data_IF_760562959281
#
_entry.id   IF_760562959281
#
_cell.length_a   1.000
_cell.length_b   1.000
_cell.length_c   1.000
_cell.angle_alpha   90.00
_cell.angle_beta   90.00
_cell.angle_gamma   90.00
#
_symmetry.space_group_name_H-M   'P 1'
#
loop_
_entity.id
_entity.type
_entity.pdbx_description
1 polymer ?
#
# COMPACT_ATOMS: atom_id res chain seq x y z
N UNK A 1 -8.70 -12.46 -3.38
CA UNK A 1 -7.74 -13.50 -3.56
C UNK A 1 -7.90 -14.93 -3.19
N UNK A 2 -7.41 -16.13 -3.92
CA UNK A 2 -8.30 -17.09 -3.76
C UNK A 2 -6.78 -17.93 -3.36
N UNK A 3 -6.73 -18.84 -2.45
CA UNK A 3 -6.21 -18.91 -1.50
C UNK A 3 -5.31 -20.66 -1.80
N UNK A 4 -6.38 -21.26 -2.83
CA UNK A 4 -5.97 -22.35 -3.20
C UNK A 4 -5.40 -22.80 -4.54
N UNK A 5 -5.05 -21.29 -5.06
CA UNK A 5 -4.22 -21.08 -6.27
C UNK A 5 -3.29 -20.68 -5.65
N UNK A 6 -1.82 -21.49 -6.17
CA UNK A 6 -0.38 -20.89 -5.65
C UNK A 6 0.03 -19.95 -6.62
N UNK A 7 -0.27 -18.82 -6.18
CA UNK A 7 0.59 -17.55 -7.19
C UNK A 7 1.79 -17.88 -8.13
N UNK A 8 2.46 -18.39 -7.23
CA UNK A 8 4.12 -19.15 -7.56
C UNK A 8 4.28 -19.81 -9.11
N UNK A 9 3.02 -20.66 -9.16
CA UNK A 9 2.52 -21.28 -10.31
C UNK A 9 1.35 -21.00 -11.39
N UNK A 10 0.92 -20.24 -10.80
CA UNK A 10 -0.05 -19.65 -12.02
C UNK A 10 -0.19 -18.58 -12.30
N UNK A 11 0.65 -17.36 -11.91
CA UNK A 11 1.57 -15.67 -12.54
C UNK A 11 2.45 -16.27 -13.39
N UNK A 12 1.82 -15.46 -14.69
CA UNK A 12 2.98 -15.81 -16.17
C UNK A 12 3.86 -14.72 -15.96
N UNK A 13 3.96 -13.57 -15.32
CA UNK A 13 4.61 -12.78 -14.96
C UNK A 13 4.53 -12.03 -13.84
N UNK A 14 5.19 -10.77 -12.95
CA UNK A 14 5.12 -10.20 -11.70
C UNK A 14 5.08 -8.67 -11.87
N UNK A 15 4.55 -7.35 -11.08
CA UNK A 15 5.10 -6.14 -11.06
C UNK A 15 5.83 -5.93 -9.91
N UNK A 16 6.30 -7.02 -9.69
CA UNK A 16 7.50 -6.93 -8.06
C UNK A 16 8.91 -7.10 -9.24
N UNK A 17 9.47 -6.54 -8.18
CA UNK A 17 11.27 -5.99 -9.08
C UNK A 17 12.10 -6.92 -8.76
N UNK A 18 10.98 -8.24 -8.04
CA UNK A 18 11.94 -9.65 -8.19
C UNK A 18 11.20 -10.33 -9.02
N UNK A 19 12.00 -10.81 -9.96
CA UNK A 19 10.88 -11.89 -10.85
C UNK A 19 10.67 -13.39 -10.16
N UNK A 20 10.89 -13.47 -9.30
CA UNK A 20 10.71 -14.83 -7.91
C UNK A 20 9.58 -14.67 -7.64
N UNK A 21 9.45 -12.84 -7.65
CA UNK A 21 8.40 -12.89 -6.08
C UNK A 21 7.02 -12.35 -7.58
N UNK A 22 5.91 -13.69 -7.07
CA UNK A 22 4.63 -13.52 -7.78
C UNK A 22 3.68 -13.48 -6.96
N UNK A 23 3.66 -13.03 -5.47
CA UNK A 23 2.86 -12.96 -4.00
C UNK A 23 1.71 -11.57 -4.81
N UNK A 24 0.52 -12.21 -3.92
CA UNK A 24 -0.21 -10.61 -3.90
C UNK A 24 -0.39 -9.72 -2.86
N UNK A 25 -0.08 -8.85 -3.61
CA UNK A 25 -0.11 -7.56 -2.17
C UNK A 25 -1.54 -7.17 -2.02
N UNK A 26 -2.16 -6.21 -1.42
CA UNK A 26 -3.35 -5.55 -1.55
C UNK A 26 -4.12 -4.78 -0.61
N UNK A 27 -4.64 -3.75 -0.49
CA UNK A 27 -4.73 -2.58 -0.13
C UNK A 27 -5.91 -1.64 -0.09
N UNK A 28 -7.04 -0.99 0.51
CA UNK A 28 -7.58 -0.33 -0.14
C UNK A 28 -7.07 0.65 -0.85
N UNK A 29 -7.91 1.38 -1.76
CA UNK A 29 -7.62 2.57 -2.97
C UNK A 29 -8.13 3.84 -1.85
N UNK A 30 -7.59 5.06 -1.97
CA UNK A 30 -7.76 6.18 -1.39
C UNK A 30 -8.21 7.22 -2.50
N UNK A 31 -9.67 7.46 -2.43
CA UNK A 31 -10.61 8.80 -3.01
C UNK A 31 -10.06 10.06 -2.10
N UNK A 32 -10.34 10.98 -2.83
CA UNK A 32 -10.60 12.78 -2.94
C UNK A 32 -12.18 12.65 -2.85
N UNK A 33 -12.79 13.66 -2.15
CA UNK A 33 -13.90 13.57 -1.81
C UNK A 33 -14.01 15.29 -1.88
N UNK A 34 -15.06 15.67 -3.64
CA UNK A 34 -14.63 16.82 -4.02
C UNK A 34 -15.74 17.71 -3.52
N UNK A 35 -15.63 19.04 -3.02
CA UNK A 35 -17.11 19.41 -2.21
C UNK A 35 -18.30 19.82 -2.64
N UNK A 36 -18.52 19.23 -3.85
CA UNK A 36 -19.64 19.09 -4.84
C UNK A 36 -19.95 17.38 -4.49
N UNK A 37 -19.18 16.27 -3.92
CA UNK A 37 -19.91 15.19 -3.79
C UNK A 37 -19.48 13.69 -4.61
N UNK A 38 -18.59 14.27 -5.83
CA UNK A 38 -18.25 13.10 -6.24
C UNK A 38 -16.90 12.85 -5.59
N UNK A 39 -16.43 11.72 -6.08
CA UNK A 39 -15.04 11.47 -6.22
C UNK A 39 -13.71 10.94 -7.40
N UNK A 40 -12.86 11.06 -6.64
CA UNK A 40 -11.22 11.15 -7.88
C UNK A 40 -10.78 9.97 -7.30
N UNK A 41 -9.78 8.98 -7.49
CA UNK A 41 -9.02 8.14 -7.02
C UNK A 41 -7.83 9.21 -6.91
N UNK A 42 -6.97 8.78 -5.66
CA UNK A 42 -5.41 9.74 -5.09
C UNK A 42 -4.57 8.79 -6.16
N UNK A 43 -4.17 9.26 -6.92
CA UNK A 43 -2.67 8.77 -7.89
C UNK A 43 -1.92 8.08 -6.77
N UNK A 44 -0.96 7.28 -7.13
CA UNK A 44 -0.11 6.76 -5.72
C UNK A 44 1.54 7.40 -6.86
N UNK A 45 2.36 7.67 -6.00
CA UNK A 45 3.58 8.00 -6.53
C UNK A 45 4.47 6.46 -6.56
N UNK A 46 5.38 6.25 -7.17
CA UNK A 46 6.24 5.51 -7.17
C UNK A 46 7.81 5.80 -5.68
N UNK A 47 8.02 4.86 -5.41
CA UNK A 47 9.56 4.89 -4.26
C UNK A 47 10.72 4.83 -5.15
N UNK A 48 11.59 6.06 -4.37
CA UNK A 48 12.80 6.33 -5.59
C UNK A 48 13.83 4.86 -5.05
N UNK A 49 13.51 3.59 -4.68
CA UNK A 49 14.53 2.64 -3.91
C UNK A 49 14.15 2.23 -5.57
N UNK A 50 13.21 2.28 -6.20
CA UNK A 50 12.65 1.07 -7.38
C UNK A 50 13.71 1.47 -8.67
N UNK A 51 14.76 1.86 -8.76
CA UNK A 51 15.84 1.86 -9.72
C UNK A 51 15.52 2.57 -10.70
N UNK A 52 16.09 2.37 -11.72
CA UNK A 52 16.09 3.49 -13.21
C UNK A 52 15.10 3.01 -14.04
N UNK A 53 14.37 3.99 -14.82
CA UNK A 53 13.05 3.72 -15.41
C UNK A 53 12.30 4.46 -14.99
N UNK A 54 10.89 4.26 -16.10
CA UNK A 54 9.65 5.20 -15.83
C UNK A 54 8.88 4.50 -15.05
N UNK A 55 8.69 4.91 -13.90
CA UNK A 55 7.62 4.53 -12.53
C UNK A 55 6.17 5.47 -12.81
N UNK A 56 5.32 4.17 -12.33
CA UNK A 56 3.57 4.59 -12.98
C UNK A 56 3.05 4.78 -11.11
N UNK A 57 3.61 4.32 -10.21
CA UNK A 57 3.16 4.41 -8.94
C UNK A 57 2.98 2.84 -8.47
N UNK A 58 2.62 2.74 -6.71
CA UNK A 58 2.63 1.43 -7.45
C UNK A 58 3.03 1.40 -5.58
N UNK A 59 2.90 0.20 -4.75
CA UNK A 59 3.21 -0.16 -3.31
C UNK A 59 4.56 -0.45 -3.87
N UNK A 60 5.25 0.27 -2.43
CA UNK A 60 6.57 -0.67 -2.12
C UNK A 60 6.39 -1.54 -1.71
N UNK A 61 7.13 -3.04 -1.03
CA UNK A 61 6.88 -4.01 -0.13
C UNK A 61 8.20 -4.23 0.10
N UNK A 62 8.52 -4.03 1.65
CA UNK A 62 9.61 -4.44 2.10
C UNK A 62 9.57 -6.28 3.39
N UNK A 63 10.33 -6.80 3.26
CA UNK A 63 10.67 -8.15 3.84
C UNK A 63 11.95 -7.72 4.77
N UNK A 64 11.96 -7.14 5.92
CA UNK A 64 12.54 -7.14 7.00
C UNK A 64 13.02 -8.31 7.69
N UNK A 65 14.27 -8.61 8.57
CA UNK A 65 14.35 -9.91 8.92
C UNK A 65 14.61 -9.09 10.50
N UNK A 66 14.01 -9.23 11.61
CA UNK A 66 13.84 -8.38 12.88
C UNK A 66 15.00 -9.61 13.47
N UNK A 67 15.72 -9.22 14.17
CA UNK A 67 16.67 -9.98 14.74
C UNK A 67 17.16 -9.13 15.91
N UNK A 68 16.39 -9.76 17.18
CA UNK A 68 16.52 -9.10 18.30
C UNK A 68 18.03 -9.25 18.51
N UNK A 69 18.51 -8.21 19.35
CA UNK A 69 19.92 -8.47 19.92
C UNK A 69 20.59 -9.10 20.92
N UNK A 70 19.69 -9.91 21.46
CA UNK A 70 19.82 -10.53 22.74
C UNK A 70 19.72 -12.46 22.34
N UNK A 71 18.85 -12.64 21.02
CA UNK A 71 18.73 -14.16 20.92
C UNK A 71 19.10 -14.11 18.94
N UNK A 72 20.10 -15.23 18.59
CA UNK A 72 20.06 -15.58 17.67
C UNK A 72 18.82 -16.66 17.06
N UNK A 73 17.61 -15.63 16.42
CA UNK A 73 16.62 -16.27 16.25
C UNK A 73 16.27 -16.82 14.82
N UNK A 74 16.23 -17.82 13.98
CA UNK A 74 15.69 -18.92 12.98
C UNK A 74 14.46 -17.54 12.17
N UNK A 75 14.69 -17.16 11.65
CA UNK A 75 13.27 -16.57 10.57
C UNK A 75 13.14 -17.13 9.68
N UNK A 76 11.97 -18.13 9.60
CA UNK A 76 11.51 -18.87 9.15
C UNK A 76 10.46 -18.55 7.57
N UNK A 77 11.19 -18.35 6.49
CA UNK A 77 9.74 -17.90 5.13
C UNK A 77 8.93 -18.25 5.56
N UNK A 78 7.60 -17.23 4.77
CA UNK A 78 6.14 -17.68 4.38
C UNK A 78 6.08 -18.97 4.01
N UNK A 79 5.35 -19.44 3.48
CA UNK A 79 5.23 -21.40 2.85
C UNK A 79 3.91 -20.86 1.59
N UNK A 80 4.31 -21.82 1.05
CA UNK A 80 2.96 -21.98 0.19
C UNK A 80 1.51 -21.77 0.63
N UNK A 81 0.58 -21.07 -0.14
CA UNK A 81 -0.38 -21.34 0.49
C UNK A 81 -0.95 -20.38 2.01
N UNK A 82 0.12 -19.60 2.30
CA UNK A 82 0.37 -18.54 3.51
C UNK A 82 -0.72 -17.29 3.06
N UNK A 83 -1.12 -17.03 3.76
CA UNK A 83 -2.18 -15.74 3.57
C UNK A 83 -2.16 -15.16 5.00
N UNK A 84 -2.59 -13.55 4.57
CA UNK A 84 -2.44 -13.01 6.18
C UNK A 84 -3.13 -11.30 5.70
N UNK A 85 -4.53 -11.25 6.86
CA UNK A 85 -4.40 -9.84 7.04
C UNK A 85 -4.26 -8.98 8.52
N UNK A 86 -3.72 -7.77 7.82
CA UNK A 86 -3.65 -6.97 8.81
C UNK A 86 -4.58 -5.63 9.25
N UNK A 87 -4.81 -5.18 9.76
CA UNK A 87 -6.03 -4.04 10.10
C UNK A 87 -7.27 -4.41 10.22
N UNK A 88 -8.02 -4.01 10.06
CA UNK A 88 -9.55 -4.19 9.85
C UNK A 88 -10.21 -3.02 9.69
N UNK A 89 -10.71 -3.46 7.94
CA UNK A 89 -11.64 -2.55 7.17
C UNK A 89 -12.89 -1.57 7.62
N UNK A 90 -13.43 -2.23 9.06
CA UNK A 90 -14.53 -2.09 9.61
C UNK A 90 -14.06 -1.30 10.47
N UNK A 91 -12.95 -0.87 11.30
CA UNK A 91 -12.85 0.20 12.44
C UNK A 91 -13.08 1.81 12.21
N UNK A 92 -13.59 2.61 12.88
CA UNK A 92 -13.75 3.87 12.41
C UNK A 92 -13.36 4.85 13.90
N UNK A 93 -12.62 4.20 14.85
CA UNK A 93 -12.34 5.03 16.00
C UNK A 93 -10.61 4.46 16.06
N UNK A 94 -10.21 5.35 16.99
CA UNK A 94 -8.65 4.94 17.98
C UNK A 94 -9.10 4.27 19.32
N UNK A 95 -9.43 3.09 18.89
CA UNK A 95 -9.44 2.01 20.51
C UNK A 95 -8.91 0.99 20.61
N UNK A 96 -7.72 1.38 20.03
CA UNK A 96 -6.48 0.62 20.52
C UNK A 96 -5.21 1.05 21.26
N UNK A 97 -5.17 0.53 22.63
CA UNK A 97 -4.04 1.23 23.08
C UNK A 97 -2.48 1.54 22.35
N UNK A 98 -2.11 2.59 23.07
CA UNK A 98 -0.37 3.14 22.34
C UNK A 98 0.55 2.05 22.56
N UNK A 99 -0.10 1.35 23.98
CA UNK A 99 0.84 -0.14 24.09
C UNK A 99 0.89 -1.23 23.59
N UNK A 100 -0.03 -1.14 22.46
CA UNK A 100 -0.47 -2.83 21.38
C UNK A 100 0.60 -2.19 20.32
N UNK A 101 1.11 -3.13 20.08
CA UNK A 101 2.02 -3.30 18.71
C UNK A 101 0.79 -2.85 17.85
N UNK A 102 0.12 -3.75 17.48
CA UNK A 102 -0.87 -3.47 16.61
C UNK A 102 -1.26 -1.75 16.30
N UNK A 103 -1.65 -0.96 17.34
CA UNK A 103 -2.04 0.44 16.97
C UNK A 103 -0.52 0.91 16.39
N UNK A 104 0.68 0.99 16.56
CA UNK A 104 1.85 1.52 15.45
C UNK A 104 1.84 0.47 14.26
N UNK A 105 1.38 -0.58 14.25
CA UNK A 105 1.48 -1.20 12.89
C UNK A 105 0.54 -0.04 11.83
N UNK A 106 -0.63 0.37 11.57
CA UNK A 106 -0.78 1.26 10.36
C UNK A 106 -0.87 2.58 10.93
N UNK A 107 -0.48 3.62 10.42
CA UNK A 107 -0.29 4.93 10.16
C UNK A 107 -0.19 5.48 8.90
N UNK A 108 0.16 6.51 9.31
CA UNK A 108 -0.05 7.75 8.13
C UNK A 108 1.09 8.72 8.08
N UNK A 109 1.86 9.28 7.43
CA UNK A 109 3.09 10.54 6.91
C UNK A 109 2.58 11.53 6.37
N UNK A 110 2.21 12.56 6.82
CA UNK A 110 1.78 13.80 5.58
C UNK A 110 3.47 14.42 5.52
N UNK A 111 3.78 14.35 3.96
CA UNK A 111 5.14 14.68 3.82
C UNK A 111 4.80 16.32 3.43
N UNK A 112 5.82 17.03 3.74
CA UNK A 112 6.14 18.22 4.02
C UNK A 112 7.56 18.77 4.33
N UNK A 113 8.49 19.14 3.17
CA UNK A 113 10.05 19.62 3.09
C UNK A 113 9.90 20.44 4.16
N UNK A 114 9.06 21.11 4.45
CA UNK A 114 9.62 22.55 5.67
C UNK A 114 9.39 22.17 6.87
N UNK A 115 9.17 21.02 7.29
CA UNK A 115 9.31 20.15 8.56
C UNK A 115 10.30 19.06 8.40
N UNK A 116 11.46 19.55 8.41
CA UNK A 116 12.79 18.38 8.43
C UNK A 116 13.22 16.74 9.13
N UNK A 117 12.09 17.36 10.64
CA UNK A 117 11.94 15.91 11.17
C UNK A 117 10.74 14.92 10.67
N UNK A 118 9.84 15.43 9.21
CA UNK A 118 8.59 14.76 8.91
C UNK A 118 9.38 13.76 8.05
N UNK A 119 10.65 13.47 7.63
CA UNK A 119 11.08 12.32 6.77
C UNK A 119 11.86 10.89 7.17
N UNK A 120 11.06 10.62 8.76
CA UNK A 120 11.26 9.87 9.35
C UNK A 120 11.20 8.49 8.98
N UNK A 121 11.88 7.99 9.54
CA UNK A 121 11.20 6.39 9.07
C UNK A 121 9.61 5.98 9.68
N UNK A 122 9.09 4.84 9.09
CA UNK A 122 7.65 4.65 8.96
C UNK A 122 7.54 4.15 10.73
N UNK A 123 6.42 4.49 10.95
CA UNK A 123 5.73 4.29 12.66
C UNK A 123 6.89 5.09 13.56
N UNK A 124 7.44 6.40 13.01
CA UNK A 124 7.35 7.15 14.69
C UNK A 124 7.32 8.42 14.67
N UNK A 125 7.39 9.23 15.28
CA UNK A 125 6.84 10.68 15.91
C UNK A 125 6.98 11.27 14.72
N UNK A 126 6.23 11.64 14.46
CA UNK A 126 5.17 12.45 13.40
C UNK A 126 4.31 12.18 12.36
N UNK A 127 4.14 10.32 12.48
CA UNK A 127 3.04 9.77 12.33
C UNK A 127 1.83 9.76 12.68
N UNK A 128 0.59 10.06 12.00
CA UNK A 128 -0.69 9.76 12.52
C UNK A 128 -1.28 8.78 12.38
N UNK A 129 -2.56 8.19 13.36
CA UNK A 129 -2.92 6.52 13.16
C UNK A 129 -4.38 7.19 12.68
N UNK A 130 -4.68 8.10 12.27
CA UNK A 130 -6.13 8.91 11.28
C UNK A 130 -5.37 9.50 10.01
N UNK A 131 -6.18 9.52 9.29
CA UNK A 131 -5.85 10.25 7.70
C UNK A 131 -5.81 12.13 8.28
N UNK A 132 -4.66 12.59 7.53
CA UNK A 132 -4.27 13.90 8.17
C UNK A 132 -5.07 14.84 8.02
N UNK A 133 -5.09 15.52 8.92
CA UNK A 133 -6.54 16.35 8.52
C UNK A 133 -6.00 18.15 8.45
N UNK A 134 -4.80 17.97 7.94
CA UNK A 134 -3.83 19.05 7.37
C UNK A 134 -3.37 18.63 5.57
N UNK A 135 -3.15 19.96 5.10
CA UNK A 135 -2.59 19.91 3.62
C UNK A 135 -1.32 19.30 3.93
N UNK A 136 -1.09 17.76 2.71
CA UNK A 136 0.41 17.53 2.86
C UNK A 136 0.79 17.77 1.79
N UNK A 137 1.92 18.69 1.43
CA UNK A 137 2.16 19.56 0.29
C UNK A 137 3.38 18.53 -0.38
N UNK A 138 3.81 17.63 0.10
CA UNK A 138 4.19 16.37 -0.96
C UNK A 138 3.50 15.12 -1.33
N UNK A 139 2.39 14.79 -0.14
CA UNK A 139 1.53 13.27 -0.52
C UNK A 139 1.46 13.34 0.90
N UNK A 140 0.60 12.13 0.97
CA UNK A 140 0.76 11.25 2.46
C UNK A 140 1.35 9.72 1.76
N UNK A 141 2.38 9.35 2.96
CA UNK A 141 2.50 8.20 2.88
C UNK A 141 1.50 6.84 3.62
N UNK A 142 1.08 6.32 3.26
CA UNK A 142 0.58 4.80 4.32
C UNK A 142 1.64 3.81 5.04
N UNK A 143 1.84 3.57 5.87
CA UNK A 143 2.41 2.55 6.42
C UNK A 143 1.83 1.17 6.94
N UNK A 144 2.20 0.24 6.36
CA UNK A 144 1.37 -0.98 6.96
C UNK A 144 2.47 -2.12 7.48
N UNK A 145 1.85 -2.44 8.56
CA UNK A 145 2.84 -3.66 8.95
C UNK A 145 2.40 -4.45 9.08
N UNK A 146 2.49 -5.96 8.80
CA UNK A 146 2.05 -7.12 9.60
C UNK A 146 2.41 -8.11 10.41
N UNK A 147 2.07 -8.71 11.13
CA UNK A 147 2.26 -9.47 12.11
C UNK A 147 3.32 -10.80 11.89
N UNK A 148 4.72 -10.96 12.63
CA UNK A 148 5.96 -11.39 12.36
C UNK A 148 5.87 -12.85 13.49
N UNK A 149 5.11 -12.72 14.02
CA UNK A 149 4.72 -14.48 14.46
C UNK A 149 3.50 -15.43 14.50
N UNK A 150 4.01 -16.60 14.03
CA UNK A 150 3.03 -17.37 13.18
C UNK A 150 3.12 -18.75 14.57
N UNK A 151 1.77 -19.04 14.49
CA UNK A 151 1.42 -20.53 15.34
C UNK A 151 2.34 -21.61 15.22
N UNK A 152 3.12 -21.44 13.82
CA UNK A 152 3.42 -22.80 12.94
C UNK A 152 2.86 -23.33 12.60
N UNK A 153 1.90 -23.79 12.80
CA UNK A 153 0.90 -24.86 12.04
C UNK A 153 -0.18 -24.02 10.73
N UNK A 154 -1.07 -23.59 11.40
CA UNK A 154 -2.20 -23.20 10.17
C UNK A 154 -1.35 -21.95 9.08
N UNK A 155 -1.82 -22.21 8.34
CA UNK A 155 -1.23 -21.49 6.76
C UNK A 155 -2.02 -19.94 6.88
N UNK A 156 -3.57 -20.41 7.00
CA UNK A 156 -4.68 -19.24 7.16
C UNK A 156 -5.49 -19.74 8.36
N UNK A 157 -6.23 -18.74 8.64
CA UNK A 157 -7.36 -19.05 9.60
C UNK A 157 -8.57 -18.26 9.16
N UNK A 158 -9.77 -18.52 9.53
CA UNK A 158 -11.13 -18.51 9.46
C UNK A 158 -11.17 -17.00 9.30
N UNK A 159 -10.23 -16.15 10.28
CA UNK A 159 -10.32 -14.41 10.06
C UNK A 159 -9.48 -13.96 9.11
N UNK A 160 -8.23 -14.99 9.06
CA UNK A 160 -7.13 -14.41 7.97
C UNK A 160 -6.10 -13.45 9.28
N UNK A 161 -6.26 -13.95 10.39
CA UNK A 161 -5.48 -13.25 11.04
C UNK A 161 -4.94 -13.99 12.37
N UNK A 162 -5.74 -14.47 13.55
CA UNK A 162 -5.45 -15.38 14.36
C UNK A 162 -4.35 -16.42 13.90
N UNK A 163 -3.57 -16.95 13.27
CA UNK A 163 -3.01 -17.93 13.32
C UNK A 163 -1.48 -17.23 13.41
N UNK A 164 -1.58 -15.35 13.26
CA UNK A 164 -0.20 -14.40 13.25
C UNK A 164 -0.83 -14.04 14.29
N UNK A 165 0.95 -13.20 14.76
CA UNK A 165 0.73 -12.21 16.17
C UNK A 165 1.29 -11.09 15.86
N UNK A 166 1.54 -10.11 16.63
CA UNK A 166 2.94 -9.11 16.52
C UNK A 166 3.54 -9.72 17.78
N UNK A 167 4.86 -9.34 17.73
CA UNK A 167 6.07 -9.57 18.90
C UNK A 167 5.40 -8.65 20.24
N UNK A 168 5.92 -9.29 21.69
CA UNK A 168 5.62 -8.79 22.65
C UNK A 168 6.61 -8.09 23.07
N UNK A 169 6.29 -7.33 23.70
CA UNK A 169 7.30 -6.11 24.17
C UNK A 169 7.28 -4.63 24.30
N UNK A 170 8.55 -3.72 24.71
CA UNK A 170 8.07 -2.33 24.43
C UNK A 170 8.18 -1.83 23.31
N UNK A 171 7.44 -1.18 22.82
CA UNK A 171 7.64 -0.76 21.84
C UNK A 171 8.44 0.51 21.65
N UNK A 172 9.86 0.47 21.39
CA UNK A 172 11.04 1.50 21.28
C UNK A 172 11.14 2.19 20.28
N UNK A 173 11.62 3.08 19.72
CA UNK A 173 11.46 4.26 18.35
C UNK A 173 12.03 3.34 17.47
N UNK A 174 11.76 3.88 16.26
CA UNK A 174 12.26 3.41 15.12
C UNK A 174 10.97 2.00 14.66
N UNK A 175 11.38 1.29 13.52
CA UNK A 175 10.92 0.22 12.93
C UNK A 175 10.61 -1.25 13.81
N UNK A 176 10.09 -0.62 15.24
CA UNK A 176 10.08 -1.45 16.24
C UNK A 176 8.64 -2.07 16.58
N UNK A 177 7.68 -2.01 15.53
CA UNK A 177 6.86 -3.22 15.60
C UNK A 177 7.79 -4.30 15.75
N UNK A 178 9.22 -4.43 15.93
CA UNK A 178 10.10 -5.49 15.93
C UNK A 178 10.10 -6.31 17.21
N UNK A 179 9.47 -5.76 18.15
CA UNK A 179 9.26 -6.47 19.89
C UNK A 179 10.32 -7.58 19.80
N UNK A 180 10.66 -7.97 20.68
CA UNK A 180 11.53 -8.60 21.30
C UNK A 180 11.05 -9.89 21.44
N UNK A 181 10.19 -10.75 21.57
CA UNK A 181 10.19 -12.08 21.45
C UNK A 181 8.42 -12.01 20.82
N UNK A 182 8.20 -13.18 20.37
CA UNK A 182 6.77 -13.88 20.31
C UNK A 182 5.85 -14.34 21.08
N UNK A 183 4.92 -14.08 20.97
CA UNK A 183 4.03 -14.36 22.33
C UNK A 183 3.85 -15.97 22.21
N UNK A 184 3.87 -16.76 23.37
CA UNK A 184 4.12 -18.11 23.60
C UNK A 184 2.86 -19.09 22.57
N UNK A 185 1.90 -18.59 21.94
CA UNK A 185 0.76 -19.05 21.41
C UNK A 185 1.48 -19.20 19.65
N UNK A 186 2.50 -18.00 19.69
CA UNK A 186 3.16 -18.41 18.24
C UNK A 186 4.80 -17.99 17.75
N UNK A 187 5.31 -19.38 18.30
CA UNK A 187 6.68 -18.99 18.65
C UNK A 187 7.59 -19.00 17.09
N UNK A 188 6.94 -19.01 16.10
CA UNK A 188 7.79 -19.55 14.70
C UNK A 188 8.02 -17.61 14.51
N UNK A 189 9.65 -17.38 14.34
CA UNK A 189 9.59 -15.77 13.97
C UNK A 189 9.40 -15.79 12.13
N UNK A 190 8.47 -14.97 11.52
CA UNK A 190 8.60 -14.69 10.06
C UNK A 190 9.25 -13.47 9.85
N UNK A 191 9.68 -13.03 8.49
CA UNK A 191 10.05 -11.83 8.35
C UNK A 191 8.97 -11.07 8.25
N UNK A 192 9.70 -9.92 8.94
CA UNK A 192 8.38 -8.68 9.25
C UNK A 192 7.86 -7.96 7.47
N UNK A 193 6.89 -8.16 7.11
CA UNK A 193 6.14 -7.60 6.09
C UNK A 193 5.68 -5.99 6.08
N UNK A 194 6.38 -5.31 5.47
CA UNK A 194 5.80 -3.90 5.31
C UNK A 194 5.22 -3.88 4.29
N UNK A 195 4.07 -2.90 4.02
CA UNK A 195 3.84 -2.44 2.53
C UNK A 195 4.07 -0.80 2.82
N UNK A 196 4.31 0.06 2.46
CA UNK A 196 4.11 1.58 1.73
C UNK A 196 3.49 1.66 0.31
N UNK A 197 2.63 2.85 0.79
CA UNK A 197 2.14 3.38 -0.19
C UNK A 197 2.01 4.77 -0.56
N UNK A 198 2.54 6.06 -0.83
CA UNK A 198 3.03 7.05 -1.31
C UNK A 198 1.60 7.75 -1.98
N UNK A 199 0.77 7.99 -1.36
CA UNK A 199 -0.37 9.27 -2.02
C UNK A 199 -0.21 10.41 -2.49
N UNK A 200 -0.31 10.48 -4.06
CA UNK A 200 0.20 11.94 -4.40
C UNK A 200 -1.47 12.47 -4.12
N UNK A 201 -1.39 13.37 -3.10
CA UNK A 201 -2.12 14.53 -2.54
C UNK A 201 -2.16 15.68 -3.00
N UNK A 202 -0.93 15.90 -3.99
CA UNK A 202 -0.29 17.12 -4.53
C UNK A 202 -1.63 18.32 -5.21
N UNK A 203 -2.05 17.49 -6.36
CA UNK A 203 -3.22 17.82 -6.55
C UNK A 203 -4.63 18.40 -6.14
N UNK A 204 -4.71 18.15 -4.59
CA UNK A 204 -5.97 18.52 -3.88
C UNK A 204 -5.51 19.07 -3.09
N UNK A 205 -4.24 20.04 -2.83
CA UNK A 205 -3.65 20.80 -1.91
C UNK A 205 -4.44 21.93 -1.89
N UNK A 206 -4.95 22.30 -2.84
CA UNK A 206 -5.89 23.51 -2.74
C UNK A 206 -7.13 23.93 -1.85
N UNK A 207 -6.82 24.93 -1.13
CA UNK A 207 -7.66 24.64 0.48
C UNK A 207 -8.90 25.29 0.31
N UNK A 208 -9.07 25.64 -1.32
CA UNK A 208 -10.76 25.60 -1.50
C UNK A 208 -11.61 24.38 -2.16
N UNK A 209 -10.90 24.10 -1.88
CA UNK A 209 -11.45 21.97 -2.12
C UNK A 209 -11.35 21.41 -0.76
N UNK A 210 -10.85 22.31 0.55
CA UNK A 210 -11.06 21.41 1.92
C UNK A 210 -12.24 21.27 2.23
N UNK A 211 -12.74 21.01 3.41
CA UNK A 211 -13.72 20.92 4.07
C UNK A 211 -13.87 22.00 5.16
N UNK A 212 -14.50 23.23 5.40
CA UNK A 212 -14.55 24.24 6.38
C UNK A 212 -14.56 23.97 7.71
N UNK A 213 -14.94 22.54 8.38
CA UNK A 213 -15.52 21.79 9.42
C UNK A 213 -14.00 21.29 10.11
N UNK A 214 -13.04 21.84 9.78
CA UNK A 214 -11.35 21.00 10.16
C UNK A 214 -11.58 19.86 9.74
N UNK A 215 -12.33 19.11 9.11
CA UNK A 215 -12.18 17.58 8.44
C UNK A 215 -10.96 17.41 7.45
N UNK A 216 -11.01 16.31 7.57
CA UNK A 216 -10.10 15.97 5.82
C UNK A 216 -11.08 15.39 4.80
N UNK A 217 -10.37 15.85 2.77
CA UNK A 217 -11.61 15.37 2.64
C UNK A 217 -11.18 13.86 1.60
N UNK A 218 -10.13 13.28 2.37
CA UNK A 218 -9.75 11.26 1.54
C UNK A 218 -10.78 10.99 2.53
N UNK A 219 -10.98 9.24 1.64
CA UNK A 219 -12.21 8.64 2.30
C UNK A 219 -11.48 7.06 1.46
N UNK A 220 -11.11 5.94 2.39
CA UNK A 220 -10.75 4.88 1.16
C UNK A 220 -12.15 4.47 0.84
N UNK A 221 -11.89 3.67 -0.24
CA UNK A 221 -12.46 3.14 -1.41
C UNK A 221 -13.54 2.07 -0.70
N UNK A 222 -13.22 1.56 1.06
CA UNK A 222 -14.42 0.55 1.38
C UNK A 222 -15.63 1.92 2.70
N UNK A 223 -15.52 3.45 1.83
CA UNK A 223 -15.88 4.22 2.67
C UNK A 223 -15.49 4.54 4.58
N UNK A 224 -14.27 4.52 4.14
CA UNK A 224 -13.46 4.75 5.35
C UNK A 224 -13.28 6.57 5.34
N UNK A 225 -13.31 7.64 6.22
CA UNK A 225 -13.12 9.05 5.81
C UNK A 225 -12.16 8.92 7.09
N UNK A 226 -11.87 8.14 8.01
CA UNK A 226 -11.06 8.19 9.28
C UNK A 226 -9.88 7.88 9.51
N UNK A 227 -9.58 6.66 8.40
CA UNK A 227 -8.08 6.18 8.34
C UNK A 227 -7.58 4.67 9.30
N UNK A 228 -8.64 5.32 9.92
CA UNK A 228 -8.52 3.77 11.43
C UNK A 228 -9.04 2.24 10.50
N UNK A 229 -10.10 2.25 9.65
CA UNK A 229 -9.76 1.21 8.48
C UNK A 229 -9.25 0.80 7.67
N UNK A 230 -7.60 1.15 7.72
CA UNK A 230 -6.70 1.11 6.96
C UNK A 230 -6.43 -0.68 6.85
N UNK A 231 -6.21 -1.31 6.48
CA UNK A 231 -6.12 -2.87 6.15
C UNK A 231 -5.18 -3.42 4.71
N UNK A 232 -4.86 -4.49 4.98
CA UNK A 232 -3.56 -5.15 3.57
C UNK A 232 -3.96 -6.63 3.72
N UNK A 233 -3.84 -7.13 2.98
CA UNK A 233 -4.17 -8.50 2.52
C UNK A 233 -2.39 -8.64 1.75
N UNK A 234 -1.70 -9.72 2.21
CA UNK A 234 -1.09 -10.29 1.68
C UNK A 234 -1.47 -12.40 1.11
N UNK A 235 -0.82 -12.74 0.28
CA UNK A 235 -1.28 -14.05 -0.22
C UNK A 235 -0.01 -14.42 -0.69
N UNK A 236 1.36 -14.91 -0.15
CA UNK A 236 2.38 -16.12 -0.28
C UNK A 236 2.28 -16.52 -1.96
N UNK A 237 3.81 -15.89 -2.36
CA UNK A 237 3.61 -16.37 -4.29
C UNK A 237 5.20 -16.24 -4.26
N UNK A 238 6.26 -16.71 -4.04
CA UNK A 238 7.65 -16.36 -4.13
C UNK A 238 7.94 -17.89 -4.60
N UNK A 239 8.56 -18.33 -5.35
CA UNK A 239 8.99 -19.17 -6.03
C UNK A 239 10.04 -20.47 -5.71
N UNK A 240 9.67 -21.56 -5.32
CA UNK A 240 10.60 -22.46 -4.48
C UNK A 240 10.95 -21.78 -3.53
N UNK A 241 12.42 -21.97 -2.80
CA UNK A 241 12.55 -21.46 -1.77
C UNK A 241 13.59 -19.98 -1.48
N UNK A 242 13.07 -19.48 -2.17
CA UNK A 242 13.60 -17.91 -3.17
C UNK A 242 13.85 -16.86 -2.23
N UNK A 243 12.72 -16.44 -1.04
CA UNK A 243 12.25 -15.70 -0.25
C UNK A 243 13.66 -16.30 1.26
N UNK A 244 13.43 -17.28 1.40
CA UNK A 244 14.05 -18.20 2.23
C UNK A 244 15.85 -17.96 1.35
N UNK A 245 16.57 -18.02 0.91
CA UNK A 245 17.60 -17.81 0.92
C UNK A 245 18.19 -16.51 0.63
N UNK A 246 16.99 -15.41 0.17
CA UNK A 246 17.25 -14.16 0.14
C UNK A 246 17.39 -13.49 1.91
N UNK A 247 16.35 -14.37 2.18
CA UNK A 247 16.74 -13.83 3.98
C UNK A 247 18.01 -14.39 4.62
N UNK A 248 18.43 -15.18 4.12
CA UNK A 248 20.24 -15.99 4.43
C UNK A 248 21.38 -14.76 4.35
N UNK A 249 20.90 -14.28 2.79
CA UNK A 249 22.07 -13.82 2.38
C UNK A 249 21.98 -12.44 1.93
N UNK A 250 20.56 -11.68 2.11
CA UNK A 250 20.61 -10.61 1.43
C UNK A 250 20.21 -9.86 2.97
N UNK A 251 21.46 -9.59 3.66
CA UNK A 251 21.66 -9.24 5.31
C UNK A 251 22.22 -7.35 5.21
N UNK A 252 22.32 -7.07 4.15
CA UNK A 252 23.03 -5.30 4.02
C UNK A 252 22.09 -4.36 4.34
N UNK A 253 20.80 -4.70 4.60
CA UNK A 253 19.86 -3.78 5.92
C UNK A 253 19.62 -2.57 4.84
N UNK A 254 20.42 -2.41 3.26
CA UNK A 254 20.14 -1.34 2.48
C UNK A 254 18.61 -0.93 1.47
N UNK A 255 17.73 -1.98 1.28
CA UNK A 255 16.84 -2.24 0.78
C UNK A 255 16.96 -2.12 -0.78
N UNK A 256 17.98 -2.37 -1.02
CA UNK A 256 18.48 -1.90 -2.53
C UNK A 256 18.36 -3.48 -3.62
N UNK A 257 17.15 -3.39 -4.07
CA UNK A 257 17.12 -4.66 -4.38
C UNK A 257 18.34 -5.34 -5.31
N UNK A 258 19.05 -5.05 -6.06
CA UNK A 258 20.38 -5.04 -7.04
C UNK A 258 21.21 -5.82 -6.04
N UNK A 259 21.19 -5.29 -4.66
CA UNK A 259 22.14 -6.15 -4.19
C UNK A 259 21.71 -7.31 -3.25
N UNK A 260 21.00 -7.59 -3.25
CA UNK A 260 20.69 -9.03 -3.31
C UNK A 260 20.93 -10.10 -4.61
N UNK A 261 22.10 -10.73 -4.30
CA UNK A 261 22.77 -11.72 -5.67
C UNK A 261 22.05 -13.14 -5.68
N UNK A 262 21.28 -13.56 -4.89
CA UNK A 262 20.01 -14.78 -5.46
C UNK A 262 18.62 -14.14 -5.69
N UNK A 263 18.44 -13.26 -6.30
CA UNK A 263 17.67 -12.71 -7.03
C UNK A 263 17.61 -12.23 -7.83
N UNK A 264 16.54 -12.37 -8.71
CA UNK A 264 17.08 -11.65 -10.35
C UNK A 264 15.77 -10.29 -10.24
N UNK A 265 16.41 -9.28 -11.10
CA UNK A 265 16.19 -7.96 -10.74
C UNK A 265 15.55 -7.66 -12.02
N UNK A 266 13.76 -7.55 -12.12
CA UNK A 266 13.51 -7.32 -13.55
C UNK A 266 13.70 -5.00 -13.80
N UNK A 267 13.86 -4.94 -15.09
CA UNK A 267 13.50 -3.69 -15.21
C UNK A 267 12.65 -3.19 -15.20
N UNK A 268 12.28 -1.58 -15.45
CA UNK A 268 10.67 -1.08 -15.30
C UNK A 268 9.93 -1.59 -16.22
N UNK A 269 10.81 -1.29 -17.88
CA UNK A 269 9.61 -1.83 -18.66
C UNK A 269 8.82 -3.65 -18.80
N UNK A 270 9.53 -4.55 -18.46
CA UNK A 270 9.05 -5.83 -17.65
C UNK A 270 7.89 -5.94 -16.39
N UNK A 271 8.36 -5.08 -15.61
CA UNK A 271 7.64 -4.72 -14.46
C UNK A 271 5.94 -4.13 -15.35
N UNK A 272 6.14 -3.00 -15.86
CA UNK A 272 5.26 -2.36 -16.63
C UNK A 272 4.50 -2.70 -17.47
N UNK A 273 4.56 -3.96 -18.47
CA UNK A 273 3.98 -4.97 -19.29
C UNK A 273 3.31 -6.38 -18.91
N UNK A 274 3.88 -5.80 -17.24
CA UNK A 274 2.47 -7.57 -16.26
C UNK A 274 1.71 -6.84 -16.27
N UNK A 275 0.33 -6.86 -16.85
CA UNK A 275 -1.21 -6.28 -16.74
C UNK A 275 -1.88 -7.46 -17.21
N UNK A 276 -3.33 -7.28 -16.50
CA UNK A 276 -4.34 -8.53 -16.76
C UNK A 276 -5.22 -7.42 -16.88
N UNK A 277 -5.92 -8.04 -18.31
CA UNK A 277 -6.96 -7.26 -18.65
C UNK A 277 -8.20 -6.81 -17.96
N UNK A 278 -8.62 -5.32 -17.78
CA UNK A 278 -9.97 -5.38 -16.90
C UNK A 278 -11.09 -6.34 -17.24
N UNK A 279 -11.76 -6.65 -16.14
CA UNK A 279 -12.62 -8.12 -16.60
C UNK A 279 -14.05 -7.14 -16.10
N UNK A 280 -13.89 -6.22 -15.66
CA UNK A 280 -15.24 -5.14 -15.45
C UNK A 280 -14.93 -3.70 -16.01
N UNK A 281 -15.59 -3.39 -16.59
CA UNK A 281 -15.30 -1.66 -16.91
C UNK A 281 -15.94 -0.96 -15.70
N UNK A 282 -14.75 -0.44 -15.07
CA UNK A 282 -14.96 0.21 -14.15
C UNK A 282 -14.31 1.72 -14.32
N UNK A 283 -14.33 2.91 -14.05
CA UNK A 283 -13.63 3.73 -14.35
C UNK A 283 -12.89 4.04 -12.85
N UNK A 284 -11.67 3.90 -12.68
CA UNK A 284 -10.92 3.82 -11.54
C UNK A 284 -10.21 5.00 -11.68
N UNK A 285 -9.58 5.33 -12.91
CA UNK A 285 -8.42 6.39 -12.65
C UNK A 285 -8.84 8.05 -13.64
N UNK A 286 -8.39 9.34 -13.31
CA UNK A 286 -8.82 10.68 -14.20
C UNK A 286 -9.83 10.42 -14.06
N UNK A 287 -11.10 10.45 -13.36
CA UNK A 287 -12.56 10.45 -13.99
C UNK A 287 -13.21 10.89 -12.46
N UNK A 288 -14.18 11.78 -12.32
CA UNK A 288 -14.97 11.67 -11.23
C UNK A 288 -16.01 11.16 -10.80
N UNK A 289 -16.22 10.43 -10.32
CA UNK A 289 -17.23 9.02 -9.83
C UNK A 289 -18.41 9.86 -8.95
N UNK A 290 -19.35 9.25 -9.05
CA UNK A 290 -20.68 9.58 -7.97
C UNK A 290 -20.63 8.69 -6.79
N UNK A 291 -20.11 8.07 -6.88
CA UNK A 291 -20.12 6.88 -5.88
C UNK A 291 -18.88 6.14 -5.42
N UNK A 292 -18.15 5.81 -4.44
CA UNK A 292 -17.19 5.07 -4.14
C UNK A 292 -17.94 3.47 -4.80
N UNK A 293 -16.31 2.39 -5.77
CA UNK A 293 -16.61 1.36 -5.94
C UNK A 293 -17.36 0.27 -5.26
N UNK A 294 -18.02 -0.14 -5.45
CA UNK A 294 -18.32 -1.29 -4.47
C UNK A 294 -19.86 -0.73 -4.20
N UNK A 295 -20.74 0.55 -4.15
CA UNK A 295 -21.42 1.25 -3.92
C UNK A 295 -21.18 1.69 -2.03
N UNK A 296 -19.93 1.38 -1.48
CA UNK A 296 -19.40 1.89 -0.44
C UNK A 296 -20.09 3.08 0.40
N UNK A 297 -20.71 3.02 1.00
CA UNK A 297 -21.44 4.69 1.64
C UNK A 297 -20.08 5.14 2.10
N UNK A 298 -19.95 6.43 2.62
CA UNK A 298 -18.88 6.61 3.82
C UNK A 298 -19.81 6.53 4.94
N UNK A 299 -19.17 5.84 6.13
CA UNK A 299 -19.31 5.65 7.12
C UNK A 299 -18.44 5.97 8.46
N UNK A 300 -18.72 7.12 9.01
CA UNK A 300 -17.84 7.64 9.46
C UNK A 300 -17.29 7.65 11.17
N UNK A 301 -18.08 7.02 11.86
CA UNK A 301 -17.57 6.65 13.02
C UNK A 301 -18.33 7.36 14.35
N UNK A 302 -17.81 6.95 15.17
CA UNK A 302 -16.63 5.93 15.93
C UNK A 302 -17.57 4.65 16.20
N UNK A 303 -18.89 4.60 15.49
CA UNK A 303 -19.31 3.01 15.66
C UNK A 303 -18.81 2.47 14.46
N UNK A 304 -17.86 1.08 14.79
CA UNK A 304 -17.81 -0.02 13.61
C UNK A 304 -18.45 0.16 12.62
N UNK A 305 -17.94 0.20 11.09
CA UNK A 305 -18.31 0.11 9.93
C UNK A 305 -19.15 -1.22 10.00
N UNK A 306 -20.47 -1.43 9.04
CA UNK A 306 -21.10 -2.47 8.66
C UNK A 306 -20.89 -2.67 7.48
N UNK A 307 -20.99 -4.24 6.76
CA UNK A 307 -21.23 -4.85 5.43
C UNK A 307 -22.60 -4.11 4.62
N UNK A 308 -22.35 -3.68 3.43
CA UNK A 308 -23.14 -2.93 2.94
C UNK A 308 -23.55 -4.07 1.71
N UNK A 309 -24.88 -5.12 1.60
CA UNK A 309 -24.90 -6.18 0.84
C UNK A 309 -25.33 -5.89 -0.02
N UNK A 310 -25.82 -5.44 -0.90
CA UNK A 310 -26.41 -4.66 -2.11
C UNK A 310 -26.44 -3.11 -2.36
N UNK A 311 -26.16 -2.99 -3.51
CA UNK A 311 -26.13 -1.56 -4.35
C UNK A 311 -27.46 -1.60 -4.72
N UNK A 312 -29.02 -1.40 -4.47
CA UNK A 312 -30.11 -1.20 -4.59
C UNK A 312 -30.53 -0.60 -5.56
N UNK A 313 -29.72 0.21 -6.08
CA UNK A 313 -30.13 1.09 -7.12
C UNK A 313 -28.06 0.90 -7.63
N UNK A 314 -27.34 0.58 -8.05
CA UNK A 314 -26.93 0.61 -8.91
C UNK A 314 -26.90 0.22 -10.32
N UNK A 315 -26.77 1.42 -11.20
CA UNK A 315 -26.93 0.75 -12.32
C UNK A 315 -26.28 0.01 -13.22
N UNK A 316 -26.86 -1.41 -13.88
CA UNK A 316 -25.81 -1.92 -14.56
C UNK A 316 -24.74 -2.17 -15.54
N UNK A 317 -24.26 -0.50 -15.64
CA UNK A 317 -22.69 -0.64 -15.89
C UNK A 317 -22.83 1.00 -14.82
N UNK A 318 -21.64 0.87 -14.38
CA UNK A 318 -20.84 1.71 -13.72
C UNK A 318 -20.11 2.57 -13.99
N UNK A 319 -20.53 3.32 -15.28
CA UNK A 319 -20.67 4.66 -15.78
C UNK A 319 -21.19 5.48 -15.43
N UNK A 320 -20.63 6.35 -13.90
CA UNK A 320 -21.41 7.66 -13.95
C UNK A 320 -20.78 8.30 -15.05
N UNK A 321 -21.40 8.92 -15.95
CA UNK A 321 -20.83 10.01 -16.47
C UNK A 321 -20.54 11.46 -15.81
N UNK A 322 -19.03 12.10 -16.21
CA UNK A 322 -19.08 13.41 -15.17
C UNK A 322 -19.89 13.98 -14.96
N UNK A 323 -19.98 14.37 -13.87
CA UNK A 323 -20.93 15.48 -13.48
C UNK A 323 -20.96 16.65 -14.68
N UNK A 324 -21.69 17.22 -15.18
CA UNK A 324 -21.75 18.53 -15.83
C UNK A 324 -21.02 19.65 -15.77
N UNK A 325 -20.91 19.68 -13.93
CA UNK A 325 -20.56 20.58 -13.38
C UNK A 325 -19.14 20.66 -12.85
N UNK A 326 -18.53 19.29 -12.53
CA UNK A 326 -17.23 19.25 -12.48
C UNK A 326 -16.62 19.74 -13.56
N UNK A 327 -15.55 20.90 -13.22
CA UNK A 327 -14.79 21.50 -14.51
C UNK A 327 -13.97 20.21 -14.61
N UNK A 328 -13.59 20.37 -15.71
CA UNK A 328 -12.79 18.66 -16.36
C UNK A 328 -11.32 19.33 -15.79
N UNK A 329 -11.25 18.23 -14.77
CA UNK A 329 -10.22 18.42 -13.80
C UNK A 329 -9.33 17.52 -15.24
N UNK A 330 -7.92 18.85 -15.46
CA UNK A 330 -6.81 17.81 -16.41
C UNK A 330 -6.31 17.03 -16.01
N UNK A 331 -6.63 15.68 -17.23
CA UNK A 331 -6.16 14.10 -16.31
C UNK A 331 -5.00 14.58 -15.47
N UNK A 332 -5.03 14.35 -14.28
CA UNK A 332 -3.74 13.67 -13.52
C UNK A 332 -2.77 13.02 -13.80
N UNK A 333 -2.19 13.17 -15.37
CA UNK A 333 -1.03 12.19 -15.51
C UNK A 333 -0.70 11.46 -14.52
N UNK A 334 -0.38 9.84 -14.64
CA UNK A 334 0.49 9.29 -13.52
C UNK A 334 1.61 10.24 -13.59
N UNK A 335 2.24 10.98 -12.57
CA UNK A 335 3.72 11.55 -12.71
C UNK A 335 4.62 10.36 -12.85
N UNK A 336 5.44 10.63 -13.94
CA UNK A 336 6.56 10.09 -13.96
C UNK A 336 7.17 10.49 -13.38
N UNK A 337 8.06 9.19 -12.27
CA UNK A 337 8.81 9.34 -11.45
C UNK A 337 10.27 8.74 -12.06
N UNK A 338 11.35 10.17 -12.16
CA UNK A 338 12.36 9.39 -13.44
C UNK A 338 13.30 9.50 -12.08
N UNK A 339 14.25 8.03 -12.59
CA UNK A 339 15.29 7.81 -11.57
C UNK A 339 16.73 8.44 -12.73
N UNK A 340 17.58 9.33 -12.48
CA UNK A 340 18.67 9.17 -12.91
C UNK A 340 20.11 8.26 -13.04
N UNK A 341 19.73 7.21 -11.89
CA UNK A 341 20.58 6.33 -11.58
C UNK A 341 21.46 6.59 -10.63
N UNK A 342 21.91 7.93 -10.05
CA UNK A 342 22.04 8.85 -8.41
C UNK A 342 21.78 7.53 -7.28
N UNK A 343 22.67 6.71 -7.06
CA UNK A 343 22.50 6.11 -5.76
C UNK A 343 21.36 6.80 -4.80
N UNK A 344 20.38 5.82 -4.09
CA UNK A 344 19.28 6.69 -3.21
C UNK A 344 20.11 6.96 -2.09
N UNK A 345 19.92 8.56 -1.18
CA UNK A 345 20.16 8.69 -0.10
C UNK A 345 18.76 7.59 0.59
N UNK A 346 19.52 6.94 1.50
CA UNK A 346 19.01 6.46 2.59
C UNK A 346 17.59 7.05 3.71
N UNK A 347 16.99 8.27 3.09
CA UNK A 347 16.58 9.29 3.66
C UNK A 347 14.27 9.03 3.55
N UNK A 348 14.31 8.22 2.96
CA UNK A 348 12.88 7.39 2.77
C UNK A 348 12.31 8.46 2.28
N UNK A 349 12.83 9.49 1.75
CA UNK A 349 12.04 10.63 0.58
C UNK A 349 11.71 10.61 -0.52
N UNK A 350 10.38 11.56 -1.10
CA UNK A 350 10.27 11.22 -2.37
C UNK A 350 10.99 11.25 -3.57
N UNK A 351 10.64 10.63 -4.25
CA UNK A 351 11.57 10.04 -6.02
C UNK A 351 11.54 11.93 -6.23
N UNK A 352 12.91 12.25 -6.91
CA UNK A 352 12.82 13.39 -7.36
C UNK A 352 12.00 14.07 -8.58
N UNK A 353 11.63 14.59 -8.72
CA UNK A 353 10.76 14.97 -10.33
C UNK A 353 11.70 15.11 -11.33
N UNK A 354 11.13 14.22 -12.20
CA UNK A 354 11.76 14.53 -13.95
C UNK A 354 11.50 16.31 -13.93
N UNK A 355 13.06 17.02 -13.84
CA UNK A 355 12.73 18.47 -14.04
C UNK A 355 12.84 18.76 -15.75
N UNK A 356 13.15 17.54 -16.36
CA UNK A 356 13.09 17.39 -17.75
C UNK A 356 11.56 18.17 -18.10
N UNK A 357 10.84 18.62 -19.08
CA UNK A 357 9.82 19.02 -19.79
C UNK A 357 8.99 17.89 -20.19
N UNK A 358 7.82 17.46 -19.87
CA UNK A 358 7.24 15.75 -19.88
C UNK A 358 7.67 15.90 -21.45
N UNK A 359 8.62 14.56 -21.41
CA UNK A 359 8.00 14.04 -23.33
C UNK A 359 6.78 13.48 -23.16
N UNK A 360 5.53 13.97 -23.73
CA UNK A 360 4.41 13.47 -24.37
C UNK A 360 4.72 11.99 -24.12
N UNK A 361 3.85 11.43 -22.75
CA UNK A 361 3.41 10.38 -22.87
C UNK A 361 3.40 9.53 -23.78
N UNK A 362 4.54 8.42 -23.97
CA UNK A 362 4.12 7.61 -25.64
C UNK A 362 2.82 6.79 -25.59
N UNK A 363 1.79 7.49 -26.28
CA UNK A 363 0.72 6.64 -26.36
C UNK A 363 0.94 5.59 -26.77
N UNK A 364 0.94 4.84 -25.56
CA UNK A 364 1.00 3.05 -26.36
C UNK A 364 -0.35 3.08 -27.35
N UNK A 365 -0.05 2.13 -28.36
CA UNK A 365 -1.08 2.08 -29.47
C UNK A 365 -2.68 1.70 -29.26
N UNK A 366 -3.64 2.86 -29.25
CA UNK A 366 -4.85 2.93 -29.10
C UNK A 366 -5.20 1.15 -29.53
N UNK A 367 -5.50 0.71 -28.84
CA UNK A 367 -5.94 -0.71 -29.61
C UNK A 367 -7.28 -0.37 -29.92
N UNK A 368 -7.61 -0.60 -31.69
CA UNK A 368 -9.27 -0.53 -31.50
C UNK A 368 -9.48 -1.83 -31.65
N UNK A 369 -10.78 -1.74 -31.10
CA UNK A 369 -11.52 -2.83 -31.15
C UNK A 369 -11.70 -3.49 -32.09
N UNK A 370 -11.41 -5.00 -32.75
CA UNK A 370 -11.69 -5.35 -33.53
C UNK A 370 -13.78 -4.73 -34.61
N UNK A 371 -13.78 -4.77 -35.65
CA UNK A 371 -14.95 -4.28 -36.64
C UNK A 371 -15.98 -5.15 -35.92
N UNK A 372 -17.30 -5.15 -36.25
CA UNK A 372 -18.65 -6.17 -35.58
C UNK A 372 -18.61 -7.02 -36.40
#
# INVERSE_FOLDING_TARGET
MDPARDPAKHATCTTCRFAEDKSNYWTAVLYFKHPNGTFVRVPQMANHNTGPGVQVGGMTVYYFQPRPPTKDLDIVAFAPGFRMITGNPFKRADDIPLSDPQHRALSFRCFDERDPGNNGVPGFEGDSFSLPTKICPEGIRSNIYFPQCWDGVNLDSEDHSSHVAFPEGPISAGLQIFGTDCPASHLVRLPLLFMEIIWDTRPFNDPALWPTDGSQPFVFSMGDPTGFGQHADYLFGWEGDSLQRAMEVCTGGDGVPWNCPVLTTQDMETMNNCRQPNKIEEIVESQYIERLPGCNPIQDGPVSATMVDQCADAPSTWYAAPSPTASPVARIPPWPVCYDGVGPDNSGGLAPRCDSKPTPANSGPVVTPPPA
#
